data_IF_385339366486
#
_entry.id   IF_385339366486
#
_cell.length_a   1.000
_cell.length_b   1.000
_cell.length_c   1.000
_cell.angle_alpha   90.00
_cell.angle_beta   90.00
_cell.angle_gamma   90.00
#
_symmetry.space_group_name_H-M   'P 1'
#
loop_
_entity.id
_entity.type
_entity.pdbx_description
1 polymer ?
#
# COMPACT_ATOMS: atom_id res chain seq x y z
N UNK A 1 4.96 23.62 14.32
CA UNK A 1 4.87 24.17 12.90
C UNK A 1 5.69 22.96 11.83
N UNK A 2 5.31 22.61 10.56
CA UNK A 2 5.99 21.70 9.69
C UNK A 2 7.19 22.52 9.50
N UNK A 3 8.22 21.37 9.16
CA UNK A 3 9.44 21.53 8.22
C UNK A 3 9.27 22.02 7.06
N UNK A 4 8.06 21.44 6.79
CA UNK A 4 7.83 21.75 4.84
C UNK A 4 7.45 23.09 4.65
N UNK A 5 7.48 23.63 3.27
CA UNK A 5 7.15 25.33 2.87
C UNK A 5 5.60 24.91 2.67
N UNK A 6 5.65 24.03 1.83
CA UNK A 6 3.96 23.96 1.87
C UNK A 6 3.22 22.20 2.54
N UNK A 7 2.84 22.42 3.85
CA UNK A 7 2.73 20.85 4.42
C UNK A 7 1.32 20.66 3.75
N UNK A 8 0.29 21.98 4.25
CA UNK A 8 -1.12 21.54 3.05
C UNK A 8 -1.34 21.18 1.62
N UNK A 9 -0.27 20.63 1.10
CA UNK A 9 0.17 19.90 -0.41
C UNK A 9 0.13 18.49 0.50
N UNK A 10 0.14 18.11 1.40
CA UNK A 10 -0.24 16.85 1.73
C UNK A 10 -1.42 16.59 2.33
N UNK A 11 -2.49 16.04 1.64
CA UNK A 11 -3.56 15.26 2.19
C UNK A 11 -4.12 14.08 1.98
N UNK A 12 -3.35 13.35 2.65
CA UNK A 12 -3.39 11.66 2.42
C UNK A 12 -4.02 11.20 4.09
N UNK A 13 -4.43 9.87 2.91
CA UNK A 13 -5.39 8.93 4.45
C UNK A 13 -4.30 7.63 4.19
N UNK A 14 -3.67 7.32 5.49
CA UNK A 14 -2.83 6.05 5.93
C UNK A 14 -3.62 5.06 6.08
N UNK A 15 -4.09 3.65 5.43
CA UNK A 15 -4.74 2.73 5.57
C UNK A 15 -3.82 1.74 6.03
N UNK A 16 -3.53 1.74 7.31
CA UNK A 16 -2.44 0.48 7.78
C UNK A 16 -3.33 -0.94 8.15
N UNK A 17 -3.24 -1.75 7.38
CA UNK A 17 -3.41 -3.26 7.94
C UNK A 17 -2.79 -3.42 9.15
N UNK A 18 -3.74 -3.73 10.35
CA UNK A 18 -3.43 -3.84 12.08
C UNK A 18 -3.44 -5.39 12.91
N UNK A 19 -3.50 -6.92 11.66
CA UNK A 19 -3.81 -7.86 12.28
C UNK A 19 -2.69 -8.71 11.93
N UNK A 20 -2.07 -8.28 11.21
CA UNK A 20 -0.80 -9.40 10.67
C UNK A 20 0.27 -8.39 10.67
N UNK A 21 1.81 -9.13 10.12
CA UNK A 21 2.71 -8.95 10.09
C UNK A 21 4.01 -9.01 11.13
N UNK A 22 5.05 -8.50 11.55
CA UNK A 22 5.52 -8.41 12.83
C UNK A 22 5.02 -8.46 13.98
N UNK A 23 3.76 -7.15 13.97
CA UNK A 23 3.68 -6.90 15.04
C UNK A 23 2.22 -7.95 15.43
N UNK A 24 2.55 -9.37 15.14
CA UNK A 24 1.70 -10.41 15.83
C UNK A 24 2.82 -10.47 16.80
N UNK A 25 3.87 -10.18 17.21
CA UNK A 25 4.64 -10.92 17.92
C UNK A 25 5.17 -11.82 17.82
N UNK A 26 5.21 -12.78 16.65
CA UNK A 26 5.56 -14.43 17.04
C UNK A 26 7.20 -13.60 16.70
N UNK A 27 8.27 -13.80 17.91
CA UNK A 27 9.74 -13.96 17.68
C UNK A 27 10.44 -14.67 18.56
N UNK A 28 11.26 -14.66 18.36
CA UNK A 28 12.06 -15.20 19.79
C UNK A 28 13.17 -15.04 19.92
N UNK A 29 14.35 -14.42 21.45
CA UNK A 29 15.45 -14.22 21.58
C UNK A 29 16.59 -14.78 21.31
N UNK A 30 17.68 -14.05 20.65
CA UNK A 30 18.75 -15.07 20.63
C UNK A 30 19.37 -15.60 21.52
N UNK A 31 19.90 -16.92 20.89
CA UNK A 31 20.15 -18.07 22.33
C UNK A 31 18.93 -18.70 22.98
N UNK A 32 17.80 -18.25 22.95
CA UNK A 32 16.98 -19.28 23.36
C UNK A 32 16.65 -20.51 22.48
N UNK A 33 16.17 -21.74 23.23
CA UNK A 33 16.23 -22.93 22.93
C UNK A 33 15.30 -22.96 21.96
N UNK A 34 13.96 -22.85 21.66
CA UNK A 34 13.23 -22.58 20.85
C UNK A 34 13.99 -22.24 19.60
N UNK A 35 14.38 -20.91 20.15
CA UNK A 35 15.49 -20.00 18.87
C UNK A 35 16.17 -21.05 17.49
N UNK A 36 17.16 -21.40 18.59
CA UNK A 36 18.21 -22.10 18.08
C UNK A 36 17.22 -23.74 17.89
N UNK A 37 16.40 -24.45 18.09
CA UNK A 37 15.92 -25.78 17.88
C UNK A 37 14.94 -25.37 16.17
N UNK A 38 14.52 -23.89 15.92
CA UNK A 38 14.15 -23.30 14.99
C UNK A 38 14.63 -23.26 13.98
N UNK A 39 16.46 -22.30 13.92
CA UNK A 39 17.19 -21.98 13.10
C UNK A 39 17.69 -23.50 12.63
N UNK A 40 17.82 -24.32 13.54
CA UNK A 40 18.52 -25.59 13.23
C UNK A 40 17.65 -26.23 12.46
N UNK A 41 16.49 -26.88 12.48
CA UNK A 41 15.21 -26.88 11.52
C UNK A 41 15.23 -26.23 10.16
N UNK A 42 15.60 -25.04 9.70
CA UNK A 42 15.42 -24.30 9.01
C UNK A 42 16.66 -24.72 8.21
N UNK A 43 17.62 -24.66 8.58
CA UNK A 43 18.98 -25.45 8.58
C UNK A 43 19.50 -26.18 7.85
N UNK A 44 18.71 -27.51 8.45
CA UNK A 44 18.63 -28.87 7.93
C UNK A 44 17.77 -28.76 6.83
N UNK A 45 16.82 -28.71 7.63
CA UNK A 45 15.42 -29.17 6.70
C UNK A 45 14.70 -28.33 5.51
N UNK A 46 14.97 -26.80 5.53
CA UNK A 46 14.35 -25.87 4.73
C UNK A 46 15.10 -24.98 3.54
N UNK A 47 16.67 -25.01 4.06
CA UNK A 47 16.76 -24.19 2.90
C UNK A 47 17.45 -24.92 2.13
N UNK A 48 18.07 -26.59 2.11
CA UNK A 48 18.41 -27.30 1.39
C UNK A 48 17.60 -27.91 0.16
N UNK A 49 15.99 -27.88 0.44
CA UNK A 49 15.65 -27.85 -0.10
C UNK A 49 15.35 -26.84 -1.49
N UNK A 50 15.21 -25.58 -0.91
CA UNK A 50 15.24 -24.54 -1.83
C UNK A 50 16.43 -24.31 -2.82
N UNK A 51 16.46 -24.88 -3.91
CA UNK A 51 17.68 -24.14 -5.12
C UNK A 51 17.96 -23.14 -5.02
N UNK A 52 17.41 -21.86 -4.58
CA UNK A 52 17.49 -20.36 -4.13
C UNK A 52 18.58 -20.12 -3.11
N UNK A 53 18.10 -20.98 -2.11
CA UNK A 53 18.93 -20.79 -0.54
C UNK A 53 20.30 -21.49 -0.07
N UNK A 54 20.01 -22.25 -1.31
CA UNK A 54 21.10 -23.66 -1.37
C UNK A 54 22.83 -23.42 -0.62
N UNK A 55 23.31 -22.55 -0.87
CA UNK A 55 24.51 -21.74 -0.29
C UNK A 55 24.02 -20.65 1.12
N UNK A 56 22.97 -20.43 1.78
CA UNK A 56 22.58 -19.56 2.74
C UNK A 56 22.18 -20.53 4.10
N UNK A 57 22.91 -19.78 5.13
CA UNK A 57 22.32 -20.16 6.73
C UNK A 57 22.17 -19.00 7.53
N UNK A 58 21.24 -19.40 8.56
CA UNK A 58 20.98 -18.71 9.35
C UNK A 58 21.98 -19.01 10.70
N UNK A 59 22.79 -17.86 10.91
CA UNK A 59 23.63 -17.97 11.97
C UNK A 59 23.04 -18.62 13.40
N UNK A 60 23.35 -19.45 14.32
CA UNK A 60 22.75 -19.79 15.28
C UNK A 60 22.17 -18.65 16.37
N UNK A 61 23.24 -17.97 16.50
CA UNK A 61 23.10 -16.75 17.61
C UNK A 61 21.80 -15.47 16.94
N UNK A 62 20.87 -15.91 16.15
CA UNK A 62 19.93 -15.00 15.83
C UNK A 62 19.32 -14.94 16.56
N UNK A 63 18.24 -13.95 16.78
CA UNK A 63 17.11 -13.83 16.64
C UNK A 63 15.83 -13.97 15.71
N UNK A 64 14.61 -14.48 15.83
CA UNK A 64 13.74 -14.41 14.68
C UNK A 64 12.83 -14.39 15.25
N UNK A 65 11.96 -13.49 14.29
CA UNK A 65 10.58 -12.80 13.78
C UNK A 65 9.95 -13.60 12.56
N UNK A 66 8.58 -13.48 13.02
CA UNK A 66 8.04 -14.36 11.30
C UNK A 66 7.07 -12.63 11.19
N UNK A 67 6.97 -12.78 9.84
CA UNK A 67 6.29 -11.67 9.06
C UNK A 67 5.40 -12.39 8.37
N UNK A 68 3.84 -12.65 8.81
CA UNK A 68 3.10 -13.54 8.18
C UNK A 68 2.05 -12.03 7.50
N UNK A 69 1.75 -12.36 6.19
CA UNK A 69 1.15 -12.25 5.23
C UNK A 69 0.10 -12.79 4.20
N UNK A 70 -1.28 -12.59 4.64
CA UNK A 70 -2.22 -13.49 4.42
C UNK A 70 -2.98 -12.97 3.03
N UNK A 71 -3.81 -13.24 2.00
CA UNK A 71 -4.19 -13.20 0.98
C UNK A 71 -5.58 -12.50 1.67
N UNK A 72 -6.03 -12.75 2.64
CA UNK A 72 -7.20 -12.69 3.58
C UNK A 72 -7.26 -11.03 3.87
N UNK A 73 -6.47 -10.99 4.83
CA UNK A 73 -6.02 -9.90 5.58
C UNK A 73 -5.84 -9.10 4.48
N UNK A 74 -4.55 -8.99 3.65
CA UNK A 74 -4.61 -8.22 2.69
C UNK A 74 -5.60 -7.73 1.98
N UNK A 75 -6.50 -8.32 1.31
CA UNK A 75 -7.89 -7.95 0.57
C UNK A 75 -8.76 -7.72 1.33
N UNK A 76 -9.09 -7.96 2.60
CA UNK A 76 -9.85 -7.64 3.09
C UNK A 76 -9.90 -6.07 4.14
N UNK A 77 -8.47 -5.48 3.93
CA UNK A 77 -8.08 -4.29 4.11
C UNK A 77 -8.14 -3.53 2.69
N UNK A 78 -7.44 -3.53 1.76
CA UNK A 78 -7.86 -2.89 0.53
C UNK A 78 -8.90 -2.90 0.09
N UNK A 79 -9.89 -3.80 0.24
CA UNK A 79 -11.14 -3.40 -0.05
C UNK A 79 -11.74 -1.98 0.66
N UNK A 80 -11.28 -1.89 1.87
CA UNK A 80 -11.97 -0.56 2.67
C UNK A 80 -11.03 0.49 2.29
N UNK A 81 -10.23 -0.07 1.66
CA UNK A 81 -9.28 1.50 1.30
C UNK A 81 -10.04 2.11 -0.45
N UNK A 82 -10.49 0.96 -1.50
CA UNK A 82 -11.32 1.26 -2.27
C UNK A 82 -12.73 1.65 -2.13
N UNK A 83 -13.50 1.33 -0.70
CA UNK A 83 -14.51 1.47 -0.72
C UNK A 83 -14.96 2.93 0.05
N UNK A 84 -13.68 3.04 -0.04
CA UNK A 84 -13.39 5.19 0.45
C UNK A 84 -12.93 5.21 -0.71
N UNK A 85 -11.92 5.33 -1.17
CA UNK A 85 -11.64 6.25 -2.64
C UNK A 85 -12.94 6.40 -3.50
N UNK A 86 -14.19 5.15 -3.38
CA UNK A 86 -15.13 5.17 -4.05
C UNK A 86 -16.14 6.51 -3.68
N UNK A 87 -16.12 6.92 -2.81
CA UNK A 87 -17.05 8.15 -1.70
C UNK A 87 -16.26 9.65 -2.27
N UNK A 88 -14.75 9.26 -2.88
CA UNK A 88 -14.29 10.61 -3.06
C UNK A 88 -14.80 10.95 -4.21
N UNK A 89 -14.25 12.22 -5.16
CA UNK A 89 -14.24 13.10 -5.89
C UNK A 89 -12.80 13.12 -6.57
N UNK A 90 -12.76 13.27 -8.46
CA UNK A 90 -11.88 13.50 -8.79
C UNK A 90 -10.77 13.09 -8.54
N UNK A 91 -9.24 13.96 -8.60
CA UNK A 91 -8.19 13.10 -8.24
C UNK A 91 -7.73 12.30 -6.94
N UNK A 92 -8.84 12.58 -6.15
CA UNK A 92 -9.14 11.68 -4.60
C UNK A 92 -8.85 10.21 -4.64
N UNK A 93 -9.67 9.67 -5.66
CA UNK A 93 -10.24 8.73 -6.16
C UNK A 93 -8.86 8.13 -7.12
N UNK A 94 -7.88 7.27 -5.64
CA UNK A 94 -6.56 7.38 -5.95
C UNK A 94 -6.32 6.19 -4.41
N UNK A 95 -6.09 5.15 -4.94
CA UNK A 95 -5.76 4.19 -3.77
C UNK A 95 -4.29 3.88 -4.17
N UNK A 96 -2.94 3.99 -3.75
CA UNK A 96 -1.23 3.48 -3.80
C UNK A 96 -1.32 2.48 -2.75
N UNK A 97 -1.12 0.94 -3.11
CA UNK A 97 -0.40 0.15 -2.80
C UNK A 97 1.16 0.15 -2.19
N UNK A 98 1.35 0.36 -1.02
CA UNK A 98 2.75 0.45 -0.78
C UNK A 98 3.29 -0.68 0.17
N UNK A 99 4.35 -1.32 -0.71
CA UNK A 99 4.70 -2.57 -0.56
C UNK A 99 6.79 -2.26 -1.07
N UNK A 100 6.97 -3.72 -0.66
CA UNK A 100 8.68 -3.85 -0.22
C UNK A 100 9.18 -5.14 -1.29
N UNK A 101 7.91 -5.37 -2.18
CA UNK A 101 7.43 -6.47 -3.29
C UNK A 101 8.93 -6.89 -3.78
N UNK A 102 9.53 -5.73 -4.22
CA UNK A 102 11.29 -6.11 -4.70
C UNK A 102 12.38 -7.09 -4.35
N UNK A 103 12.04 -7.27 -2.66
CA UNK A 103 12.84 -7.85 -1.86
C UNK A 103 11.93 -9.19 -1.09
N UNK A 104 10.95 -9.00 -0.88
CA UNK A 104 9.73 -9.42 0.05
C UNK A 104 8.88 -9.94 -1.24
N UNK A 105 9.01 -10.96 -2.09
CA UNK A 105 8.20 -10.96 -3.29
C UNK A 105 7.25 -12.00 -2.58
N UNK A 106 6.70 -12.69 -1.20
CA UNK A 106 5.83 -13.63 -1.54
C UNK A 106 5.06 -13.31 -0.01
N UNK A 107 5.38 -12.01 0.56
CA UNK A 107 4.58 -11.15 1.51
C UNK A 107 4.30 -9.93 1.05
N UNK A 108 5.41 -9.35 1.08
CA UNK A 108 5.09 -7.57 0.64
C UNK A 108 4.68 -7.72 -0.97
N UNK A 109 5.05 -8.80 -1.80
CA UNK A 109 5.11 -8.60 -3.47
C UNK A 109 3.16 -9.10 -3.60
N UNK A 110 3.35 -10.11 -2.49
CA UNK A 110 1.93 -10.93 -2.70
C UNK A 110 0.66 -9.95 -2.36
N UNK A 111 0.90 -9.28 -1.09
CA UNK A 111 0.36 -7.98 -1.22
C UNK A 111 -0.20 -7.26 -2.03
N UNK A 112 0.70 -6.61 -3.10
CA UNK A 112 0.69 -5.70 -4.28
C UNK A 112 -0.25 -6.34 -5.11
N UNK A 113 0.17 -8.10 -5.77
CA UNK A 113 -0.33 -8.88 -6.35
C UNK A 113 -2.13 -9.10 -5.75
N UNK A 114 -2.37 -9.29 -4.58
CA UNK A 114 -3.87 -9.64 -4.43
C UNK A 114 -4.34 -8.18 -3.79
N UNK A 115 -3.97 -7.13 -3.90
CA UNK A 115 -4.72 -6.24 -3.67
C UNK A 115 -5.34 -5.97 -5.50
N UNK A 116 -3.91 -5.76 -6.66
CA UNK A 116 -4.38 -5.84 -7.80
C UNK A 116 -5.50 -7.13 -8.52
N UNK A 117 -5.48 -7.93 -8.25
CA UNK A 117 -6.68 -9.03 -8.26
C UNK A 117 -7.89 -8.33 -7.55
N UNK A 118 -7.73 -7.98 -6.43
CA UNK A 118 -9.27 -7.88 -5.65
C UNK A 118 -9.94 -6.68 -6.73
N UNK A 119 -8.84 -5.23 -7.16
CA UNK A 119 -9.46 -4.39 -8.05
C UNK A 119 -9.98 -4.91 -9.23
N UNK A 120 -9.81 -6.15 -9.95
CA UNK A 120 -10.21 -6.49 -11.05
C UNK A 120 -11.35 -7.35 -11.03
N UNK A 121 -11.31 -8.29 -9.89
CA UNK A 121 -12.21 -9.00 -9.84
C UNK A 121 -13.69 -8.59 -9.13
N UNK A 122 -13.34 -7.54 -8.20
CA UNK A 122 -14.29 -7.29 -7.20
C UNK A 122 -14.57 -5.79 -7.25
N UNK A 123 -14.04 -5.22 -8.30
CA UNK A 123 -14.87 -3.36 -8.11
C UNK A 123 -14.32 -3.25 -9.90
N UNK A 124 -14.26 -4.24 -10.66
CA UNK A 124 -14.08 -3.94 -12.04
C UNK A 124 -14.67 -2.63 -12.68
N UNK A 125 -15.46 -2.51 -12.09
CA UNK A 125 -17.22 -1.53 -12.67
C UNK A 125 -16.49 0.06 -12.31
N UNK A 126 -15.82 -0.31 -11.13
CA UNK A 126 -15.32 1.16 -10.30
C UNK A 126 -13.72 1.47 -10.41
N UNK A 127 -12.70 0.69 -10.77
CA UNK A 127 -11.80 0.27 -10.45
C UNK A 127 -11.12 0.75 -12.09
N UNK A 128 -9.95 1.23 -11.98
CA UNK A 128 -8.69 0.94 -13.16
C UNK A 128 -7.16 0.84 -12.19
N UNK A 129 -6.68 -0.33 -13.00
CA UNK A 129 -5.35 -0.46 -12.58
C UNK A 129 -4.04 0.39 -13.47
N UNK A 130 -3.29 1.40 -12.63
CA UNK A 130 -1.95 2.23 -13.42
C UNK A 130 -1.72 1.77 -14.82
N UNK A 131 -1.70 0.51 -14.80
CA UNK A 131 -0.95 -0.13 -16.28
C UNK A 131 -1.90 -0.23 -17.38
N UNK A 132 -3.30 -0.34 -16.89
CA UNK A 132 -4.90 0.09 -17.89
C UNK A 132 -4.57 0.96 -18.13
N UNK A 133 -4.73 2.14 -17.13
CA UNK A 133 -4.80 3.42 -17.53
C UNK A 133 -3.86 3.97 -18.59
N UNK A 134 -2.60 3.47 -18.38
CA UNK A 134 -1.43 3.84 -19.22
C UNK A 134 -1.55 3.13 -20.91
N UNK A 135 -2.29 1.78 -20.92
CA UNK A 135 -2.71 1.77 -22.11
C UNK A 135 -4.02 2.42 -22.59
N UNK A 136 -5.12 2.51 -22.07
CA UNK A 136 -6.29 3.40 -22.49
C UNK A 136 -6.10 4.79 -22.99
N UNK A 137 -4.81 5.69 -22.09
CA UNK A 137 -4.55 6.90 -22.53
C UNK A 137 -3.97 7.22 -23.95
N UNK A 138 -3.46 5.20 -23.95
CA UNK A 138 -2.67 5.96 -25.09
C UNK A 138 -3.16 5.50 -26.53
N UNK A 139 -4.23 5.10 -26.09
CA UNK A 139 -5.12 4.60 -27.35
C UNK A 139 -5.96 5.93 -27.30
N UNK A 140 -6.52 7.04 -26.17
CA UNK A 140 -6.97 8.12 -26.62
C UNK A 140 -6.26 9.24 -27.28
N UNK A 141 -5.02 9.14 -26.73
CA UNK A 141 -3.82 10.40 -27.72
C UNK A 141 -4.07 9.71 -28.65
N UNK A 142 -4.00 8.30 -29.56
CA UNK A 142 -3.29 8.43 -30.75
C UNK A 142 -4.44 6.46 -30.81
N UNK A 143 -5.61 6.95 -31.66
CA UNK A 143 -6.81 5.63 -31.73
C UNK A 143 -5.91 4.87 -32.82
N UNK A 144 -5.23 4.63 -33.95
CA UNK A 144 -4.67 4.33 -34.58
C UNK A 144 -3.02 3.78 -34.34
N UNK A 145 -2.60 3.81 -32.90
CA UNK A 145 -1.68 3.19 -32.31
C UNK A 145 -1.55 1.64 -32.42
N UNK A 146 -0.23 1.35 -32.49
CA UNK A 146 -0.28 -0.41 -32.76
C UNK A 146 -0.19 -1.14 -31.58
N UNK A 147 -0.30 -2.11 -31.11
CA UNK A 147 0.16 -3.06 -29.95
C UNK A 147 1.22 -2.65 -30.07
N UNK A 148 2.06 -3.25 -30.91
CA UNK A 148 3.82 -2.93 -30.17
C UNK A 148 4.01 -1.68 -30.15
N UNK A 149 3.36 -0.42 -30.45
CA UNK A 149 3.99 0.87 -29.80
C UNK A 149 3.17 1.03 -28.42
N UNK A 150 1.94 0.52 -28.48
CA UNK A 150 1.57 0.92 -27.04
C UNK A 150 2.30 0.29 -26.25
N UNK A 151 3.11 -0.83 -26.17
CA UNK A 151 3.90 -2.15 -25.80
C UNK A 151 5.18 -0.83 -25.15
N UNK A 152 5.63 -0.13 -26.26
CA UNK A 152 6.90 0.49 -26.16
C UNK A 152 6.72 1.67 -25.43
N UNK A 153 5.91 2.32 -25.07
CA UNK A 153 5.05 3.23 -24.38
C UNK A 153 5.08 3.27 -22.99
N UNK A 154 4.54 1.82 -22.59
CA UNK A 154 4.17 1.88 -21.42
C UNK A 154 5.15 0.43 -20.42
N UNK A 155 6.48 -0.04 -21.17
CA UNK A 155 7.25 -0.62 -21.40
C UNK A 155 8.64 0.02 -21.38
N UNK A 156 9.12 0.64 -20.83
CA UNK A 156 10.18 1.19 -20.70
C UNK A 156 11.66 0.12 -20.79
N UNK A 157 12.12 0.30 -22.12
CA UNK A 157 13.00 -1.14 -22.21
C UNK A 157 12.63 -2.20 -23.15
N UNK A 158 11.21 -2.16 -23.66
CA UNK A 158 10.45 -3.32 -24.96
C UNK A 158 11.27 -3.92 -25.56
N UNK A 159 12.18 -2.95 -26.12
CA UNK A 159 12.97 -3.70 -27.50
C UNK A 159 14.10 -4.64 -26.57
N UNK A 160 14.70 -4.50 -25.31
CA UNK A 160 15.73 -5.28 -24.83
C UNK A 160 15.15 -6.41 -24.40
N UNK A 161 13.43 -6.56 -24.33
CA UNK A 161 13.41 -7.78 -23.88
C UNK A 161 12.72 -9.15 -24.36
N UNK A 162 13.42 -10.26 -24.38
CA UNK A 162 13.32 -11.17 -24.99
C UNK A 162 11.84 -11.60 -25.68
N UNK A 163 11.44 -12.33 -27.01
CA UNK A 163 10.31 -12.53 -27.72
C UNK A 163 9.31 -13.12 -26.95
N UNK A 164 9.87 -13.86 -26.22
CA UNK A 164 8.29 -14.38 -25.21
C UNK A 164 7.80 -13.45 -24.42
N UNK A 165 8.58 -12.58 -23.65
CA UNK A 165 8.24 -11.62 -22.85
C UNK A 165 7.64 -10.01 -23.54
N UNK A 166 7.56 -10.19 -24.71
CA UNK A 166 7.14 -8.84 -25.54
C UNK A 166 5.95 -9.54 -26.21
N UNK A 167 5.73 -10.76 -26.78
CA UNK A 167 4.83 -11.27 -26.58
C UNK A 167 3.54 -11.50 -25.42
N UNK A 168 3.96 -11.52 -24.37
CA UNK A 168 3.24 -11.48 -23.03
C UNK A 168 2.75 -10.18 -22.49
N UNK A 169 3.46 -8.87 -23.08
CA UNK A 169 2.91 -7.58 -22.90
C UNK A 169 2.21 -7.45 -24.32
N UNK A 170 2.45 -7.87 -25.33
CA UNK A 170 1.25 -7.49 -26.07
C UNK A 170 -0.08 -8.10 -26.07
N UNK A 171 0.10 -9.27 -26.05
CA UNK A 171 -1.23 -10.43 -25.28
C UNK A 171 -1.93 -9.22 -23.71
N UNK A 172 -1.21 -9.12 -22.83
CA UNK A 172 -1.97 -8.11 -22.00
C UNK A 172 -2.68 -6.83 -22.38
N UNK A 173 -2.06 -6.37 -22.97
CA UNK A 173 -2.75 -5.04 -24.05
C UNK A 173 -3.83 -5.65 -24.52
N UNK A 174 -3.67 -6.26 -25.45
CA UNK A 174 -5.12 -7.29 -26.44
C UNK A 174 -5.98 -7.80 -25.55
N UNK A 175 -5.63 -7.92 -24.09
CA UNK A 175 -6.80 -8.20 -23.36
C UNK A 175 -7.36 -7.28 -22.53
N UNK A 176 -6.62 -5.98 -22.37
CA UNK A 176 -6.99 -4.83 -21.46
C UNK A 176 -8.48 -3.61 -22.78
N UNK A 177 -7.82 -3.90 -24.08
CA UNK A 177 -8.73 -3.63 -25.06
C UNK A 177 -9.92 -4.44 -25.17
N UNK A 178 -9.78 -5.28 -25.39
CA UNK A 178 -10.64 -6.04 -25.78
C UNK A 178 -11.77 -6.31 -24.51
N UNK A 179 -11.13 -6.55 -23.21
CA UNK A 179 -11.97 -6.71 -22.35
C UNK A 179 -12.79 -5.61 -21.34
N UNK A 180 -11.92 -4.40 -21.67
CA UNK A 180 -11.98 -2.96 -21.18
C UNK A 180 -12.32 -1.87 -21.82
N UNK A 181 -12.16 -1.78 -22.93
CA UNK A 181 -12.09 -1.17 -23.99
C UNK A 181 -13.38 -0.05 -24.24
N UNK A 182 -14.44 -1.23 -24.36
CA UNK A 182 -15.62 -0.30 -24.61
C UNK A 182 -16.46 -0.03 -22.96
N UNK A 183 -16.13 0.03 -22.33
CA UNK A 183 -16.41 0.11 -20.57
C UNK A 183 -15.50 1.36 -20.24
N UNK A 184 -14.68 1.52 -20.17
CA UNK A 184 -13.55 2.52 -19.51
C UNK A 184 -12.91 3.22 -20.40
N UNK A 185 -12.69 2.96 -21.68
CA UNK A 185 -12.33 4.01 -22.80
C UNK A 185 -13.25 4.70 -23.02
N UNK A 186 -12.93 6.33 -23.69
CA UNK A 186 -13.16 7.60 -24.17
C UNK A 186 -13.29 7.83 -22.79
N UNK A 187 -11.86 8.24 -22.09
CA UNK A 187 -11.70 8.77 -20.84
C UNK A 187 -12.29 8.24 -19.83
N UNK A 188 -14.14 7.46 -19.56
CA UNK A 188 -14.62 7.29 -18.72
C UNK A 188 -13.55 6.41 -17.79
N UNK A 189 -12.28 6.12 -17.52
CA UNK A 189 -11.86 5.53 -16.68
C UNK A 189 -10.87 6.96 -15.75
N UNK A 190 -11.20 7.54 -16.12
CA UNK A 190 -10.75 9.28 -15.12
C UNK A 190 -11.61 9.02 -14.15
N UNK A 191 -12.78 8.62 -14.28
CA UNK A 191 -13.57 8.77 -13.44
C UNK A 191 -13.86 7.66 -12.00
N UNK A 192 -13.24 6.85 -12.53
CA UNK A 192 -13.03 5.41 -11.54
C UNK A 192 -11.80 5.71 -10.50
N UNK A 193 -11.59 4.68 -9.82
CA UNK A 193 -10.89 4.75 -8.76
C UNK A 193 -9.38 3.95 -9.41
N UNK A 194 -8.66 5.03 -9.04
CA UNK A 194 -7.29 4.55 -9.72
C UNK A 194 -6.06 3.76 -8.82
N UNK A 195 -6.11 2.42 -8.93
CA UNK A 195 -5.06 1.66 -8.14
C UNK A 195 -3.66 1.75 -8.57
N UNK A 196 -2.36 2.06 -8.12
CA UNK A 196 -1.13 1.67 -8.44
C UNK A 196 -0.37 1.53 -7.23
N UNK A 197 0.81 1.09 -7.84
CA UNK A 197 1.64 0.82 -6.26
C UNK A 197 2.86 1.70 -6.10
N UNK A 198 3.57 1.41 -5.31
CA UNK A 198 4.93 2.11 -4.81
C UNK A 198 5.76 1.48 -4.10
N UNK A 199 6.61 1.19 -4.31
CA UNK A 199 7.80 0.62 -3.52
C UNK A 199 8.04 1.36 -2.24
N UNK A 200 8.08 1.11 -0.92
CA UNK A 200 7.89 1.68 0.33
C UNK A 200 9.34 2.77 0.60
N UNK A 201 10.28 2.43 -0.02
CA UNK A 201 11.35 3.74 -0.17
C UNK A 201 10.80 5.32 -1.07
N UNK A 202 10.02 4.41 -1.90
CA UNK A 202 9.77 5.40 -3.46
C UNK A 202 8.93 6.23 -3.02
N UNK A 203 7.89 5.64 -1.82
CA UNK A 203 7.02 6.41 -1.30
C UNK A 203 7.34 7.51 -0.08
N UNK A 204 8.22 7.20 0.63
CA UNK A 204 8.92 7.97 1.72
C UNK A 204 9.54 9.41 1.03
N UNK A 205 9.81 9.39 -0.35
CA UNK A 205 10.44 10.32 -0.93
C UNK A 205 9.46 11.02 -1.56
N UNK A 206 8.47 10.66 -2.51
CA UNK A 206 7.69 10.91 -2.70
C UNK A 206 6.07 12.00 -2.46
N UNK A 207 6.06 11.33 -1.11
CA UNK A 207 4.73 12.60 -0.28
C UNK A 207 5.48 13.48 0.20
N UNK A 208 7.04 13.59 0.15
CA UNK A 208 7.63 14.99 0.13
C UNK A 208 7.77 15.74 -0.47
N UNK A 209 7.77 15.19 -1.77
CA UNK A 209 8.10 15.86 -2.99
C UNK A 209 7.60 16.31 -4.06
N UNK A 210 6.09 15.39 -3.98
CA UNK A 210 5.19 15.49 -4.84
C UNK A 210 3.64 15.10 -4.08
N UNK A 211 3.65 15.18 -3.02
CA UNK A 211 2.50 15.01 -1.58
C UNK A 211 0.78 14.96 -2.44
N UNK A 212 0.58 15.95 -3.69
CA UNK A 212 -0.68 16.31 -4.17
C UNK A 212 -1.14 14.92 -4.79
N UNK A 213 0.01 13.99 -5.46
CA UNK A 213 -0.09 12.88 -6.40
C UNK A 213 -0.95 12.21 -5.66
N UNK A 214 -0.70 11.85 -4.50
CA UNK A 214 -1.58 10.53 -3.45
C UNK A 214 -2.29 11.47 -2.61
N UNK A 215 -3.63 10.23 -2.28
CA UNK A 215 -4.53 10.19 -1.59
C UNK A 215 -4.74 9.45 -0.51
N UNK A 216 -4.60 8.30 -0.95
CA UNK A 216 -5.04 6.54 -0.11
C UNK A 216 -4.17 5.87 -0.13
N UNK A 217 -3.48 5.86 1.41
CA UNK A 217 -1.99 5.13 0.77
C UNK A 217 -2.31 3.47 1.48
N UNK A 218 -2.51 2.16 1.10
CA UNK A 218 -2.58 1.41 1.92
C UNK A 218 -1.53 0.31 1.93
N UNK A 219 -1.35 -0.09 2.58
CA UNK A 219 -0.13 -0.46 3.40
C UNK A 219 -0.30 -2.05 4.35
N UNK A 220 0.70 -2.17 4.59
CA UNK A 220 1.00 -3.56 5.74
C UNK A 220 1.14 -2.69 6.88
N UNK A 221 0.89 -3.96 7.98
CA UNK A 221 1.30 -3.23 8.92
C UNK A 221 2.53 -2.15 9.51
N UNK A 222 3.91 -2.26 9.33
CA UNK A 222 4.98 -2.10 9.86
C UNK A 222 5.28 -1.40 8.51
N UNK A 223 4.89 -1.14 7.05
CA UNK A 223 5.03 0.22 6.70
C UNK A 223 4.23 1.25 6.93
N UNK A 224 3.22 1.28 7.08
CA UNK A 224 1.88 1.84 7.67
C UNK A 224 2.34 2.65 8.65
N UNK A 225 3.06 1.86 9.65
CA UNK A 225 3.71 2.47 11.12
C UNK A 225 4.46 4.00 10.76
N UNK A 226 5.75 3.20 9.73
CA UNK A 226 6.94 4.02 9.48
C UNK A 226 5.85 5.34 8.74
N UNK A 227 4.88 4.78 7.73
CA UNK A 227 4.61 6.03 6.45
C UNK A 227 3.73 7.15 7.08
N UNK A 228 2.59 6.60 8.06
CA UNK A 228 1.35 7.37 9.13
C UNK A 228 2.77 8.51 9.88
N UNK A 229 3.55 7.95 10.42
CA UNK A 229 4.61 8.99 11.20
C UNK A 229 4.83 10.12 10.81
N UNK A 230 5.68 9.79 9.73
CA UNK A 230 6.51 10.17 8.55
C UNK A 230 5.32 11.20 8.02
N UNK A 231 4.17 11.15 7.29
CA UNK A 231 3.17 11.69 7.22
C UNK A 231 2.24 12.85 8.00
N UNK A 232 2.54 12.57 9.14
CA UNK A 232 2.03 13.37 10.54
C UNK A 232 3.16 14.65 10.49
N UNK A 233 4.41 14.15 10.77
CA UNK A 233 5.44 15.44 10.75
C UNK A 233 5.80 15.80 9.77
N UNK A 234 5.28 15.63 8.31
CA UNK A 234 4.98 16.95 7.29
C UNK A 234 3.82 18.03 8.08
N UNK A 235 3.10 17.67 8.00
CA UNK A 235 1.61 18.45 8.67
C UNK A 235 1.85 18.98 9.73
N UNK A 236 2.96 18.54 10.42
CA UNK A 236 3.16 19.78 12.05
C UNK A 236 3.31 18.78 12.98
N UNK A 237 3.04 17.42 13.05
CA UNK A 237 3.92 16.28 14.05
C UNK A 237 2.44 15.48 14.33
N UNK A 238 2.53 14.77 15.06
CA UNK A 238 1.42 12.89 15.51
C UNK A 238 0.71 14.19 16.35
N UNK A 239 0.56 15.33 17.08
CA UNK A 239 -0.27 16.01 17.87
C UNK A 239 -1.14 16.34 16.93
N UNK A 240 -1.33 16.47 15.23
CA UNK A 240 -2.49 17.04 14.48
C UNK A 240 -2.83 15.64 13.68
N UNK A 241 -2.63 14.27 13.57
CA UNK A 241 -2.91 13.49 12.65
C UNK A 241 -4.08 12.61 13.62
N UNK A 242 -5.38 12.47 13.16
CA UNK A 242 -6.21 12.20 13.89
C UNK A 242 -6.42 10.11 13.26
N UNK A 243 -6.68 9.63 13.95
CA UNK A 243 -6.49 7.86 14.38
C UNK A 243 -7.98 7.27 14.62
N UNK A 244 -8.18 6.27 13.54
CA UNK A 244 -9.47 5.12 13.48
C UNK A 244 -8.68 3.82 13.41
N UNK A 245 -9.43 2.52 14.62
CA UNK A 245 -9.12 1.49 13.77
C UNK A 245 -10.48 1.00 14.13
N UNK A 246 -10.48 0.54 12.44
CA UNK A 246 -12.19 0.35 11.96
C UNK A 246 -12.11 -0.99 11.89
N UNK A 247 -12.76 -2.09 12.56
CA UNK A 247 -13.18 -3.41 12.46
C UNK A 247 -14.93 -3.83 11.53
N UNK A 248 -15.17 -5.10 11.52
CA UNK A 248 -16.48 -5.33 10.92
C UNK A 248 -17.39 -4.46 12.25
N UNK A 249 -17.34 -4.84 13.37
CA UNK A 249 -18.22 -4.81 14.68
C UNK A 249 -18.51 -3.57 15.50
N UNK A 250 -16.96 -2.87 15.27
CA UNK A 250 -16.26 -1.97 15.85
C UNK A 250 -15.69 -0.90 15.74
N UNK A 251 -15.64 0.17 15.93
CA UNK A 251 -14.73 1.33 15.23
C UNK A 251 -14.42 1.62 17.34
N UNK A 252 -12.43 2.51 16.87
CA UNK A 252 -11.75 3.14 17.72
C UNK A 252 -11.55 4.39 17.29
N UNK A 253 -11.83 5.22 17.55
CA UNK A 253 -11.31 6.44 17.28
C UNK A 253 -10.01 7.37 18.82
N UNK A 254 -8.92 7.10 18.57
CA UNK A 254 -7.60 7.31 19.33
C UNK A 254 -6.92 8.75 18.40
N UNK A 255 -6.31 9.14 19.08
CA UNK A 255 -4.93 9.85 18.85
C UNK A 255 -4.13 8.70 18.28
N UNK A 256 -3.40 9.48 17.26
CA UNK A 256 -1.94 8.51 16.72
C UNK A 256 -1.17 8.00 17.46
N UNK A 257 -0.39 9.24 18.50
CA UNK A 257 0.17 9.35 19.54
C UNK A 257 0.67 8.40 20.94
N UNK A 258 1.51 8.32 21.59
CA UNK A 258 1.44 7.62 22.58
C UNK A 258 0.81 8.20 23.81
N UNK A 259 0.57 8.08 24.92
CA UNK A 259 0.28 8.85 26.35
C UNK A 259 1.14 10.31 26.91
N UNK A 260 2.69 10.17 25.97
CA UNK A 260 3.99 11.42 26.55
C UNK A 260 3.32 11.38 28.20
N UNK A 261 4.11 10.27 28.92
CA UNK A 261 3.96 10.68 30.54
C UNK A 261 4.95 12.14 30.80
N UNK A 262 6.29 12.35 30.19
CA UNK A 262 6.68 13.28 30.43
C UNK A 262 6.19 14.87 30.39
N UNK A 263 5.27 14.68 29.64
CA UNK A 263 4.41 15.97 29.67
C UNK A 263 3.22 16.21 30.11
N UNK A 264 2.63 14.85 31.24
CA UNK A 264 1.31 14.79 31.75
C UNK A 264 1.66 16.34 33.02
N UNK A 265 0.50 16.88 33.55
CA UNK A 265 0.82 17.98 34.13
C UNK A 265 0.76 19.21 33.63
N UNK A 266 1.59 19.48 32.36
CA UNK A 266 2.54 20.40 32.12
C UNK A 266 1.90 21.24 30.91
N UNK A 267 0.49 21.09 30.91
CA UNK A 267 0.09 21.92 30.06
C UNK A 267 0.21 22.38 28.49
N UNK A 268 1.21 21.44 28.03
CA UNK A 268 2.09 21.31 26.73
C UNK A 268 2.12 21.00 25.29
N UNK A 269 0.65 19.61 25.75
CA UNK A 269 0.36 18.90 24.32
C UNK A 269 -0.54 19.36 23.72
N UNK A 270 -0.33 19.46 22.04
CA UNK A 270 -1.27 19.80 21.47
C UNK A 270 -2.72 18.64 21.49
N UNK A 271 -3.55 18.94 21.82
CA UNK A 271 -5.43 18.24 21.80
C UNK A 271 -5.79 17.62 20.45
N UNK A 272 -5.09 18.35 19.01
CA UNK A 272 -5.78 18.66 17.91
C UNK A 272 -6.13 16.99 17.17
N UNK A 273 -5.34 16.03 17.27
CA UNK A 273 -5.01 14.73 17.01
C UNK A 273 -6.42 14.09 17.88
N UNK A 274 -6.46 13.90 18.96
CA UNK A 274 -7.51 13.34 19.97
C UNK A 274 -8.92 14.02 19.40
N UNK A 275 -9.48 15.30 19.48
CA UNK A 275 -10.60 16.38 18.60
C UNK A 275 -10.41 16.01 17.42
N UNK A 276 -9.71 15.62 16.55
CA UNK A 276 -9.90 15.36 15.43
C UNK A 276 -10.29 13.88 15.28
N UNK A 277 -10.29 13.00 15.83
CA UNK A 277 -10.23 11.47 16.05
C UNK A 277 -12.06 11.88 16.54
N UNK A 278 -12.25 12.20 17.46
CA UNK A 278 -13.68 12.31 17.29
C UNK A 278 -14.06 13.63 16.43
N UNK A 279 -14.10 13.70 15.55
CA UNK A 279 -14.72 14.31 14.71
C UNK A 279 -14.78 13.37 13.08
N UNK A 280 -13.59 12.32 13.38
CA UNK A 280 -13.97 11.41 12.38
C UNK A 280 -14.54 10.13 12.98
N UNK A 281 -14.59 10.20 14.09
CA UNK A 281 -15.89 9.32 14.79
C UNK A 281 -17.75 9.71 14.60
N UNK A 282 -17.47 11.11 14.57
CA UNK A 282 -19.11 11.86 14.62
C UNK A 282 -19.05 11.44 12.91
N UNK A 283 -18.41 12.05 11.81
CA UNK A 283 -18.56 11.35 10.29
C UNK A 283 -18.91 10.20 10.37
N UNK A 284 -18.47 8.82 10.77
CA UNK A 284 -18.52 7.60 11.10
C UNK A 284 -19.61 7.73 11.33
N UNK A 285 -20.24 7.99 12.19
CA UNK A 285 -21.83 7.81 12.60
C UNK A 285 -22.94 8.49 11.53
N UNK A 286 -22.05 9.29 10.42
CA UNK A 286 -22.98 10.60 9.59
C UNK A 286 -23.49 11.43 10.07
N UNK A 287 -22.93 12.08 11.05
CA UNK A 287 -23.27 13.65 11.69
C UNK A 287 -22.34 14.50 11.32
N UNK A 288 -22.65 14.62 10.01
CA UNK A 288 -21.91 16.01 9.44
C UNK A 288 -22.18 17.07 9.46
N UNK A 289 -22.95 17.37 10.73
CA UNK A 289 -23.69 18.65 10.58
C UNK A 289 -23.11 19.36 11.97
#
# INVERSE_FOLDING_TARGET
PSPHKNPQNLDVIVYRENTEDIYMGIEWEAEDENCINLISYINDNVIPKSPKLKNRSLPINSGIGIKPVSKFGSQRHIRKAIEHAKKLSGNKRHVTLVHKGNIMKFTEGAFRDWGYELAINEFRDDCITERESWILDNLENNHEISIENNARLIEPGFNKLTNSKRNDICEEIKHVISSIGDSHGKNNWKDLVLVDDRIADSIFQQIQTRPQEYSILATLNLNGDYLSDAAAAIVGGLGMAPGANIGDKAAIFEATHGTAPKHAGLNKINPGSVILSGVMMLEYFGWNE
#
